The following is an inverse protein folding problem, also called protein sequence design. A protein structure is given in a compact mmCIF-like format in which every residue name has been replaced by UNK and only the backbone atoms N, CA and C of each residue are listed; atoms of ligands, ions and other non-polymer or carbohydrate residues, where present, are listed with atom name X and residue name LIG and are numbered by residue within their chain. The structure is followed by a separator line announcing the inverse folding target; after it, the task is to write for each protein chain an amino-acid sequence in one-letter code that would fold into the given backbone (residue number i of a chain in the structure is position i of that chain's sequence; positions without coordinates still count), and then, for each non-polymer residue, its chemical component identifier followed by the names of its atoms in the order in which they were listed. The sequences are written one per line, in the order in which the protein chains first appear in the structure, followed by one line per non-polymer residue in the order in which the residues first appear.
data_IF_135925510521
#
_entry.id   IF_135925510521
#
_cell.length_a   1.000
_cell.length_b   1.000
_cell.length_c   1.000
_cell.angle_alpha   90.00
_cell.angle_beta   90.00
_cell.angle_gamma   90.00
#
_symmetry.space_group_name_H-M   'P 1'
#
loop_
_entity.id
_entity.type
_entity.pdbx_description
1 polymer ?
#
# COMPACT_ATOMS: atom_id res chain seq x y z
N UNK A 1 -5.71 5.39 -28.74
CA UNK A 1 -5.10 5.62 -26.97
C UNK A 1 -5.64 5.47 -25.84
N UNK A 2 -5.54 4.03 -25.69
CA UNK A 2 -6.37 3.78 -23.98
C UNK A 2 -4.86 3.66 -23.35
N UNK A 3 -5.51 4.54 -22.01
CA UNK A 3 -4.33 4.55 -21.22
C UNK A 3 -3.68 3.44 -20.96
N UNK A 4 -2.63 3.05 -20.73
CA UNK A 4 -2.02 1.83 -20.65
C UNK A 4 -1.86 1.03 -19.23
N UNK A 5 -2.22 1.84 -18.54
CA UNK A 5 -2.39 1.28 -17.04
C UNK A 5 -3.95 2.09 -16.09
N UNK A 6 -4.78 1.38 -15.38
CA UNK A 6 -5.58 2.17 -14.64
C UNK A 6 -6.23 1.41 -14.00
N UNK A 7 -5.98 2.36 -12.77
CA UNK A 7 -6.56 1.49 -11.34
C UNK A 7 -8.17 2.08 -10.74
N UNK A 8 -9.03 0.69 -10.65
CA UNK A 8 -10.25 0.74 -10.38
C UNK A 8 -10.51 0.40 -9.21
N UNK A 9 -11.33 1.07 -8.22
CA UNK A 9 -11.72 0.96 -6.86
C UNK A 9 -12.89 0.20 -7.07
N UNK A 10 -13.14 -1.36 -6.14
CA UNK A 10 -13.88 -2.55 -6.18
C UNK A 10 -13.89 -2.46 -4.77
N UNK A 11 -15.06 -3.00 -4.72
CA UNK A 11 -16.24 -3.48 -2.80
C UNK A 11 -17.26 -4.38 -3.45
N UNK A 12 -17.19 -4.87 -2.46
CA UNK A 12 -18.46 -5.62 -2.00
C UNK A 12 -20.26 -5.58 -1.98
N UNK A 13 -20.85 -5.34 -2.38
CA UNK A 13 -22.34 -5.02 -2.07
C UNK A 13 -23.01 -5.53 -0.82
N UNK A 14 -22.25 -7.06 -0.20
CA UNK A 14 -22.96 -7.96 0.94
C UNK A 14 -22.26 -8.02 1.99
N UNK A 15 -20.60 -7.69 2.05
CA UNK A 15 -19.94 -7.94 3.21
C UNK A 15 -19.03 -6.18 3.70
N UNK A 16 -18.63 -5.90 4.84
CA UNK A 16 -17.89 -5.24 5.47
C UNK A 16 -16.99 -5.16 4.43
N UNK A 17 -16.97 -3.71 4.11
CA UNK A 17 -16.05 -3.05 2.86
C UNK A 17 -14.60 -3.28 2.66
N UNK A 18 -14.22 -4.35 2.07
CA UNK A 18 -12.97 -4.34 1.48
C UNK A 18 -13.01 -4.17 0.31
N UNK A 19 -12.05 -2.62 0.14
CA UNK A 19 -11.50 -1.97 -0.71
C UNK A 19 -10.62 -2.56 -1.46
N UNK A 20 -10.93 -3.22 -3.06
CA UNK A 20 -9.97 -3.30 -3.54
C UNK A 20 -9.41 -2.83 -5.00
N UNK A 21 -8.05 -2.39 -5.03
CA UNK A 21 -7.80 -1.75 -5.92
C UNK A 21 -7.36 -2.54 -7.07
N UNK A 22 -7.20 -2.82 -8.46
CA UNK A 22 -6.60 -3.65 -9.19
C UNK A 22 -6.08 -2.98 -10.89
N UNK A 23 -4.89 -3.53 -10.98
CA UNK A 23 -4.34 -2.44 -11.97
C UNK A 23 -4.61 -3.79 -13.09
N UNK A 24 -4.48 -3.16 -14.19
CA UNK A 24 -5.00 -4.19 -15.58
C UNK A 24 -4.58 -2.86 -16.65
N UNK A 25 -4.01 -3.32 -18.24
CA UNK A 25 -4.08 -2.84 -19.40
C UNK A 25 -5.37 -3.02 -19.85
N UNK A 26 -6.36 -3.98 -19.51
CA UNK A 26 -7.41 -4.34 -20.05
C UNK A 26 -7.89 -4.44 -18.45
N UNK A 27 -8.95 -3.38 -18.46
CA UNK A 27 -9.92 -3.28 -17.04
C UNK A 27 -11.32 -3.68 -17.79
N UNK A 28 -11.80 -3.15 -18.90
CA UNK A 28 -13.10 -3.62 -19.49
C UNK A 28 -13.37 -5.33 -19.01
N UNK A 29 -12.51 -5.89 -19.61
CA UNK A 29 -12.64 -7.82 -19.88
C UNK A 29 -12.68 -8.16 -18.47
N UNK A 30 -11.75 -7.99 -17.05
CA UNK A 30 -11.38 -8.17 -16.08
C UNK A 30 -12.47 -7.82 -15.21
N UNK A 31 -13.48 -6.29 -15.83
CA UNK A 31 -14.45 -6.17 -14.52
C UNK A 31 -15.52 -7.10 -14.93
N UNK A 32 -16.11 -7.32 -16.59
CA UNK A 32 -16.98 -7.98 -17.02
C UNK A 32 -17.08 -9.27 -16.10
N UNK A 33 -15.55 -10.08 -16.15
CA UNK A 33 -15.26 -11.39 -15.87
C UNK A 33 -15.79 -11.61 -14.60
N UNK A 34 -15.12 -10.47 -13.48
CA UNK A 34 -15.39 -10.58 -12.21
C UNK A 34 -16.46 -9.72 -11.63
N UNK A 35 -17.18 -9.16 -12.59
CA UNK A 35 -18.67 -8.57 -12.32
C UNK A 35 -19.88 -10.32 -11.99
N UNK A 36 -19.17 -11.20 -13.34
CA UNK A 36 -20.37 -12.63 -13.47
C UNK A 36 -19.85 -13.14 -12.46
N UNK A 37 -18.91 -13.56 -11.56
CA UNK A 37 -18.20 -14.01 -10.50
C UNK A 37 -19.12 -13.74 -9.29
N UNK A 38 -18.61 -12.41 -9.28
CA UNK A 38 -18.99 -11.51 -7.97
C UNK A 38 -19.93 -10.84 -8.30
N UNK A 39 -20.76 -10.34 -7.31
CA UNK A 39 -21.50 -8.85 -6.61
C UNK A 39 -20.32 -8.35 -6.04
N UNK A 40 -20.13 -7.36 -7.27
CA UNK A 40 -18.80 -6.60 -7.37
C UNK A 40 -19.52 -5.01 -7.79
N UNK A 41 -19.11 -4.00 -7.44
CA UNK A 41 -19.28 -2.39 -7.61
C UNK A 41 -18.29 -1.55 -8.36
N UNK A 42 -18.08 -1.43 -9.21
CA UNK A 42 -16.94 -0.70 -9.47
C UNK A 42 -17.24 0.90 -9.01
N UNK A 43 -15.96 1.75 -8.10
CA UNK A 43 -16.50 2.99 -7.78
C UNK A 43 -15.86 3.89 -8.59
N UNK A 44 -14.90 3.59 -9.76
CA UNK A 44 -14.37 4.28 -10.50
C UNK A 44 -12.45 4.31 -10.56
N UNK A 45 -11.97 5.20 -11.00
CA UNK A 45 -10.39 5.53 -10.82
C UNK A 45 -10.02 5.94 -9.70
N UNK A 46 -9.39 4.62 -8.79
CA UNK A 46 -8.00 5.13 -7.46
C UNK A 46 -7.69 6.04 -7.61
N UNK A 47 -7.65 7.42 -7.22
CA UNK A 47 -6.84 8.59 -6.70
C UNK A 47 -6.24 8.52 -5.39
N UNK A 48 -6.97 7.84 -3.84
CA UNK A 48 -6.13 7.49 -3.10
C UNK A 48 -6.83 6.33 -2.83
N UNK A 49 -6.05 5.53 -2.06
CA UNK A 49 -6.29 3.63 -1.59
C UNK A 49 -5.95 4.15 -0.34
N UNK A 50 -6.28 3.37 1.10
CA UNK A 50 -6.15 3.18 2.29
C UNK A 50 -5.45 4.49 2.76
N UNK A 51 -5.18 5.82 2.00
CA UNK A 51 -4.47 6.85 2.35
C UNK A 51 -3.06 7.21 1.83
N UNK A 52 -3.04 5.85 1.10
CA UNK A 52 -1.88 5.81 0.02
C UNK A 52 -2.80 6.54 -1.53
N UNK A 53 -1.49 7.89 -1.63
CA UNK A 53 -2.23 9.10 -3.34
C UNK A 53 -1.62 7.92 -4.62
N UNK A 54 -2.57 7.73 -5.35
CA UNK A 54 -1.85 7.00 -6.40
C UNK A 54 -2.24 7.83 -7.74
N UNK A 55 -0.84 7.76 -8.45
CA UNK A 55 -0.24 8.76 -9.31
C UNK A 55 -0.44 7.71 -10.85
N UNK A 56 -1.45 8.41 -11.42
CA UNK A 56 -1.96 7.36 -12.64
C UNK A 56 -0.43 8.30 -14.18
N UNK A 57 0.07 7.48 -14.64
CA UNK A 57 1.12 7.80 -15.57
C UNK A 57 0.79 7.14 -17.05
N UNK A 58 1.44 7.75 -17.97
CA UNK A 58 1.51 6.92 -19.16
C UNK A 58 2.32 5.69 -19.09
N UNK A 59 1.78 4.43 -19.08
CA UNK A 59 2.74 3.18 -18.99
C UNK A 59 3.29 2.95 -17.38
N UNK A 60 2.79 3.20 -16.21
CA UNK A 60 3.24 2.80 -14.83
C UNK A 60 1.55 3.51 -14.43
N UNK A 61 2.03 2.90 -12.73
CA UNK A 61 1.13 3.92 -11.66
C UNK A 61 2.20 3.46 -10.47
N UNK A 62 1.87 4.28 -9.75
CA UNK A 62 3.11 5.01 -8.51
C UNK A 62 2.44 5.16 -7.02
N UNK A 63 2.54 4.92 -6.41
CA UNK A 63 2.08 4.84 -5.06
C UNK A 63 2.95 5.75 -4.43
N UNK A 64 2.15 6.64 -3.93
CA UNK A 64 2.62 8.10 -2.80
C UNK A 64 2.31 7.93 -1.60
N UNK A 65 3.70 7.49 -1.03
CA UNK A 65 3.40 7.59 0.76
C UNK A 65 3.73 8.78 1.24
N UNK A 66 4.46 9.48 1.00
CA UNK A 66 5.25 10.95 1.38
C UNK A 66 4.94 11.31 2.81
N UNK A 67 3.17 11.76 2.75
CA UNK A 67 2.88 11.97 3.85
C UNK A 67 3.11 11.20 5.02
N UNK A 68 2.88 9.65 5.16
CA UNK A 68 3.22 8.58 6.09
C UNK A 68 4.63 8.57 6.08
N UNK A 69 5.12 8.03 5.56
CA UNK A 69 6.59 8.50 5.62
C UNK A 69 7.30 9.38 6.59
N UNK A 70 6.95 10.49 5.98
CA UNK A 70 6.72 11.91 6.81
C UNK A 70 6.66 11.61 8.49
N UNK A 71 5.61 11.06 8.92
CA UNK A 71 4.88 11.22 9.96
C UNK A 71 5.37 10.29 10.85
N UNK A 72 6.11 8.99 10.31
CA UNK A 72 6.73 7.90 10.83
C UNK A 72 8.09 8.61 11.43
N UNK A 73 9.09 9.34 10.38
CA UNK A 73 9.86 10.45 11.02
C UNK A 73 9.38 11.23 11.62
N UNK A 74 8.61 11.92 11.60
CA UNK A 74 8.35 13.13 13.27
C UNK A 74 8.12 12.10 14.57
N UNK A 75 7.31 10.84 14.28
CA UNK A 75 7.27 9.77 15.44
C UNK A 75 8.28 9.62 16.29
N UNK A 76 9.10 9.62 15.34
CA UNK A 76 10.72 8.51 15.72
C UNK A 76 11.55 9.64 15.97
N UNK A 77 11.29 10.66 15.71
CA UNK A 77 12.33 11.83 16.01
C UNK A 77 13.25 11.71 14.79
N UNK A 78 13.62 11.00 13.92
CA UNK A 78 14.54 11.00 12.59
C UNK A 78 13.79 12.13 11.16
N UNK A 79 13.26 12.96 11.80
CA UNK A 79 13.13 13.95 10.61
C UNK A 79 14.36 14.32 9.44
N UNK A 80 15.36 14.24 10.29
CA UNK A 80 16.80 14.70 9.31
C UNK A 80 17.32 13.46 9.75
N UNK A 81 17.55 12.45 9.91
CA UNK A 81 17.97 11.54 9.07
C UNK A 81 18.90 11.44 8.08
N UNK A 82 20.26 10.75 7.70
CA UNK A 82 20.62 10.60 6.55
C UNK A 82 20.11 9.37 5.81
N UNK A 83 19.59 9.58 4.72
CA UNK A 83 19.21 8.59 3.37
C UNK A 83 20.20 7.71 3.76
N UNK A 84 19.96 6.16 3.65
CA UNK A 84 20.43 4.76 2.86
C UNK A 84 19.74 3.82 2.26
N UNK A 85 20.37 3.43 1.18
CA UNK A 85 20.32 3.12 0.41
C UNK A 85 19.76 1.52 0.94
N UNK A 86 20.00 1.07 1.81
CA UNK A 86 20.04 -0.22 2.45
C UNK A 86 18.60 -0.12 3.97
N UNK A 87 17.31 -0.50 3.63
CA UNK A 87 16.60 -0.04 4.62
C UNK A 87 16.93 -0.47 6.32
N UNK A 88 17.76 -1.75 6.20
CA UNK A 88 17.82 -2.67 7.51
C UNK A 88 18.90 -3.05 7.43
N UNK A 89 19.79 -2.92 8.34
CA UNK A 89 21.15 -3.78 8.61
C UNK A 89 20.80 -5.45 8.69
N UNK A 90 21.40 -6.22 7.81
CA UNK A 90 21.29 -7.88 8.23
C UNK A 90 21.29 -7.47 9.46
N UNK A 91 20.27 -8.69 10.40
CA UNK A 91 20.22 -9.33 11.43
C UNK A 91 21.69 -10.36 11.86
N UNK A 92 22.15 -9.45 13.52
CA UNK A 92 23.33 -10.09 13.25
C UNK A 92 22.98 -11.52 14.06
N UNK A 93 23.63 -12.83 14.08
CA UNK A 93 23.01 -13.61 15.51
C UNK A 93 23.30 -13.70 16.50
N UNK A 94 22.06 -13.52 16.87
CA UNK A 94 22.78 -13.35 18.57
C UNK A 94 21.23 -12.43 19.46
N UNK A 95 20.85 -11.00 18.25
CA UNK A 95 20.14 -10.33 18.65
C UNK A 95 18.54 -10.52 19.10
N UNK A 96 18.01 -11.64 18.73
CA UNK A 96 16.51 -11.90 18.88
C UNK A 96 16.58 -12.04 20.20
N UNK A 97 17.24 -12.44 21.04
CA UNK A 97 17.01 -12.28 22.93
C UNK A 97 16.88 -10.65 23.07
N UNK A 98 17.23 -9.71 22.80
CA UNK A 98 16.75 -8.32 22.76
C UNK A 98 15.52 -7.77 22.54
N UNK A 99 15.03 -8.36 21.08
CA UNK A 99 14.04 -7.65 20.74
C UNK A 99 12.27 -8.38 21.16
N UNK A 100 12.54 -9.14 21.95
CA UNK A 100 11.49 -9.37 22.78
C UNK A 100 10.79 -8.55 24.19
N UNK A 101 11.99 -7.75 24.84
CA UNK A 101 12.25 -7.40 26.01
C UNK A 101 11.91 -5.31 25.58
N UNK A 102 11.76 -5.20 24.40
CA UNK A 102 11.54 -3.80 23.55
C UNK A 102 9.90 -2.91 23.97
N UNK A 103 9.24 -4.28 25.02
CA UNK A 103 8.01 -3.71 25.07
C UNK A 103 7.46 -2.87 23.90
N UNK A 104 7.63 -2.94 22.81
CA UNK A 104 7.04 -2.07 21.72
C UNK A 104 6.06 -3.04 21.35
N UNK A 105 4.67 -2.65 20.57
CA UNK A 105 3.68 -2.95 20.09
C UNK A 105 3.93 -3.85 18.34
N UNK A 106 4.13 -4.89 18.79
CA UNK A 106 4.88 -6.11 17.50
C UNK A 106 3.67 -5.42 15.97
N UNK A 107 2.38 -5.68 16.72
CA UNK A 107 1.54 -5.55 15.59
C UNK A 107 1.45 -4.33 15.28
N UNK A 108 2.02 -3.13 15.68
CA UNK A 108 2.33 -1.92 15.40
C UNK A 108 2.88 -1.23 14.13
N UNK A 109 4.38 -2.08 14.61
CA UNK A 109 5.70 -2.10 13.86
C UNK A 109 5.21 -2.87 12.40
N UNK A 110 4.97 -3.85 12.65
CA UNK A 110 4.66 -4.80 11.46
C UNK A 110 4.38 -4.01 10.28
N UNK A 111 2.71 -3.41 11.01
CA UNK A 111 1.93 -2.35 10.52
C UNK A 111 2.09 -1.43 9.23
N UNK A 112 3.34 -0.92 10.29
CA UNK A 112 3.74 0.39 9.70
C UNK A 112 4.94 -0.38 8.79
N UNK A 113 5.52 -1.10 8.79
CA UNK A 113 6.39 -1.82 7.78
C UNK A 113 5.68 -2.33 6.44
N UNK A 114 4.87 -2.74 6.76
CA UNK A 114 3.56 -3.26 5.18
C UNK A 114 3.31 -2.16 4.92
N UNK A 115 3.04 -1.05 5.01
CA UNK A 115 2.40 0.31 4.54
C UNK A 115 3.78 1.03 3.81
N UNK A 116 5.08 0.60 4.36
CA UNK A 116 5.87 1.47 3.65
C UNK A 116 6.95 0.79 2.36
N UNK A 117 6.07 -0.55 1.95
CA UNK A 117 6.76 -1.34 0.86
C UNK A 117 5.65 -0.56 -0.79
#
# INVERSE_FOLDING_TARGET
MHPSSLCLLLGWEQSHMENIAIFSHDLYTFKEEISDEFKINAFGVANLMLGIKVIHSSGYIALDQHHFSKTLLELYGMINCKSFSTPLEPAKKGELLKHKQLGVNYHREIGILNYLC
#
